data_IF_487001191073
#
_entry.id   IF_487001191073
#
_cell.length_a   1.000
_cell.length_b   1.000
_cell.length_c   1.000
_cell.angle_alpha   90.00
_cell.angle_beta   90.00
_cell.angle_gamma   90.00
#
_symmetry.space_group_name_H-M   'P 1'
#
loop_
_entity.id
_entity.type
_entity.pdbx_description
1 polymer ?
#
# COMPACT_ATOMS: atom_id res chain seq x y z
N UNK A 1 -4.74 12.00 -27.79
CA UNK A 1 -3.68 12.45 -26.49
C UNK A 1 -4.69 12.30 -25.07
N UNK A 2 -4.29 11.93 -24.24
CA UNK A 2 -5.15 12.06 -22.88
C UNK A 2 -4.10 13.42 -21.71
N UNK A 3 -5.65 13.78 -21.13
CA UNK A 3 -4.74 14.79 -20.01
C UNK A 3 -5.50 13.91 -18.51
N UNK A 4 -4.13 13.56 -18.08
CA UNK A 4 -4.22 12.64 -16.73
C UNK A 4 -3.78 13.05 -15.58
N UNK A 5 -4.84 13.41 -14.57
CA UNK A 5 -4.56 14.11 -13.61
C UNK A 5 -3.85 12.86 -12.07
N UNK A 6 -2.87 13.32 -11.78
CA UNK A 6 -2.09 12.60 -10.81
C UNK A 6 -1.89 13.23 -9.55
N UNK A 7 -2.22 12.84 -8.41
CA UNK A 7 -2.40 13.29 -7.06
C UNK A 7 -0.75 12.95 -6.40
N UNK A 8 -0.03 13.46 -5.81
CA UNK A 8 1.48 13.17 -5.51
C UNK A 8 1.01 13.15 -3.62
N UNK A 9 2.70 12.24 -2.89
CA UNK A 9 1.87 12.19 -1.56
C UNK A 9 1.62 13.51 -0.49
N UNK A 10 2.60 15.02 -1.37
CA UNK A 10 2.78 15.51 -0.57
C UNK A 10 1.07 16.56 -1.24
N UNK A 11 0.34 16.14 -1.60
CA UNK A 11 -1.10 16.38 -1.76
C UNK A 11 -0.99 17.36 -3.50
N UNK A 12 0.58 17.77 -3.87
CA UNK A 12 0.35 18.12 -5.30
C UNK A 12 -0.21 17.48 -6.13
N UNK A 13 -0.65 18.38 -7.00
CA UNK A 13 -0.85 17.54 -8.51
C UNK A 13 -0.42 18.13 -9.85
N UNK A 14 -0.55 16.88 -11.21
CA UNK A 14 0.34 17.49 -11.91
C UNK A 14 -0.57 16.66 -13.32
N UNK A 15 -0.78 17.39 -14.36
CA UNK A 15 -1.32 16.89 -15.39
C UNK A 15 -0.17 16.25 -16.57
N UNK A 16 -0.42 15.15 -16.70
CA UNK A 16 0.37 14.52 -17.78
C UNK A 16 -0.30 14.07 -18.96
N UNK A 17 0.28 14.24 -19.81
CA UNK A 17 -0.44 14.38 -21.49
C UNK A 17 0.43 12.74 -21.95
N UNK A 18 -0.89 11.38 -22.67
CA UNK A 18 -0.25 10.23 -22.67
C UNK A 18 -1.00 10.17 -24.33
N UNK A 19 -0.60 9.23 -25.10
CA UNK A 19 -1.57 8.56 -25.75
C UNK A 19 -2.32 7.93 -25.62
N UNK A 20 -3.94 7.96 -26.05
CA UNK A 20 -4.79 7.36 -26.02
C UNK A 20 -4.60 5.59 -25.79
N UNK A 21 -3.62 4.87 -26.70
CA UNK A 21 -3.40 3.68 -26.05
C UNK A 21 -2.12 3.40 -25.19
N UNK A 22 -1.92 4.50 -24.31
CA UNK A 22 -0.89 4.44 -23.50
C UNK A 22 -0.91 3.32 -22.40
N UNK A 23 -0.29 2.16 -22.14
CA UNK A 23 -0.34 1.35 -20.76
C UNK A 23 -0.11 2.28 -19.85
N UNK A 24 -0.56 1.93 -18.56
CA UNK A 24 -0.67 2.19 -17.23
C UNK A 24 1.19 2.57 -16.84
N UNK A 25 2.15 2.04 -17.47
CA UNK A 25 3.83 2.03 -17.07
C UNK A 25 4.00 3.35 -17.60
N UNK A 26 3.38 3.99 -18.77
CA UNK A 26 3.83 5.09 -19.30
C UNK A 26 3.63 6.18 -18.14
N UNK A 27 1.80 6.36 -17.53
CA UNK A 27 2.35 7.36 -16.89
C UNK A 27 2.92 7.34 -15.31
N UNK A 28 2.72 5.84 -15.14
CA UNK A 28 3.56 5.69 -13.82
C UNK A 28 5.26 5.93 -14.29
N UNK A 29 5.68 5.98 -15.11
CA UNK A 29 7.47 6.76 -15.22
C UNK A 29 7.36 7.92 -15.20
N UNK A 30 5.92 8.83 -15.75
CA UNK A 30 5.97 9.80 -16.27
C UNK A 30 6.17 10.24 -14.86
N UNK A 31 5.40 10.18 -14.03
CA UNK A 31 5.09 10.43 -12.29
C UNK A 31 6.24 10.15 -11.76
N UNK A 32 7.21 9.26 -11.90
CA UNK A 32 8.42 8.84 -11.17
C UNK A 32 9.32 9.63 -11.72
N UNK A 33 9.50 9.99 -12.84
CA UNK A 33 10.92 10.85 -13.68
C UNK A 33 10.21 12.78 -13.25
N UNK A 34 8.97 12.78 -13.04
CA UNK A 34 8.39 14.34 -12.72
C UNK A 34 9.40 14.46 -10.69
N UNK A 35 9.25 12.93 -10.71
CA UNK A 35 9.99 13.20 -8.93
C UNK A 35 11.59 13.34 -8.91
N UNK A 36 11.92 12.94 -9.81
CA UNK A 36 13.35 12.25 -9.98
C UNK A 36 13.49 11.10 -9.20
N UNK A 37 12.72 10.28 -9.12
CA UNK A 37 12.50 8.74 -8.23
C UNK A 37 12.96 7.90 -8.84
N UNK A 38 14.79 7.45 -7.87
CA UNK A 38 15.30 5.81 -8.56
C UNK A 38 14.50 5.07 -8.10
N UNK A 39 14.09 4.52 -6.93
CA UNK A 39 13.87 3.59 -6.37
C UNK A 39 11.91 3.25 -6.27
N UNK A 40 11.93 3.25 -8.02
CA UNK A 40 9.89 3.43 -8.17
C UNK A 40 9.40 1.85 -7.92
N UNK A 41 10.22 0.69 -7.94
CA UNK A 41 9.88 -0.75 -7.68
C UNK A 41 8.66 -0.59 -6.12
N UNK A 42 8.76 0.32 -5.58
CA UNK A 42 8.14 0.01 -4.08
C UNK A 42 6.70 1.05 -4.27
N UNK A 43 5.99 1.90 -5.43
CA UNK A 43 5.25 2.56 -5.50
C UNK A 43 4.28 2.05 -6.69
N UNK A 44 2.88 2.98 -6.69
CA UNK A 44 1.97 2.88 -8.05
C UNK A 44 1.39 3.90 -7.71
N UNK A 45 -0.04 3.66 -8.98
CA UNK A 45 -0.94 4.57 -9.54
C UNK A 45 -2.06 3.68 -8.72
N UNK A 46 -2.83 4.70 -8.07
CA UNK A 46 -4.30 3.99 -7.58
C UNK A 46 -5.52 4.76 -8.29
N UNK A 47 -6.48 4.48 -8.44
CA UNK A 47 -7.47 5.38 -8.86
C UNK A 47 -8.82 4.15 -8.18
N UNK A 48 -10.07 5.76 -7.85
CA UNK A 48 -11.46 4.87 -7.74
C UNK A 48 -11.80 4.41 -8.81
N UNK A 49 -12.62 3.23 -8.92
CA UNK A 49 -13.15 2.72 -10.28
C UNK A 49 -14.79 3.21 -9.31
N UNK A 50 -15.74 2.85 -11.13
CA UNK A 50 -16.65 3.13 -10.74
C UNK A 50 -18.12 2.57 -9.32
N UNK A 51 -17.11 1.64 -9.24
CA UNK A 51 -17.74 1.17 -7.84
C UNK A 51 -17.49 1.37 -6.62
N UNK A 52 -16.41 2.56 -7.06
CA UNK A 52 -15.93 3.10 -5.35
C UNK A 52 -14.72 2.54 -4.74
N UNK A 53 -14.67 1.38 -5.50
CA UNK A 53 -13.54 0.58 -4.94
C UNK A 53 -11.87 1.03 -5.52
N UNK A 54 -10.74 1.07 -4.29
CA UNK A 54 -9.70 1.55 -4.84
C UNK A 54 -9.07 0.36 -5.51
N UNK A 55 -8.51 0.71 -7.06
CA UNK A 55 -7.62 -0.47 -7.67
C UNK A 55 -6.76 0.43 -7.89
N UNK A 56 -5.38 -0.18 -8.28
CA UNK A 56 -4.03 -0.24 -8.71
C UNK A 56 -4.16 -0.47 -10.29
N UNK A 57 -3.50 0.55 -10.99
CA UNK A 57 -3.63 0.75 -11.95
C UNK A 57 -2.51 -0.35 -12.89
N UNK A 58 -2.72 -1.06 -13.72
CA UNK A 58 -1.69 -2.43 -13.89
C UNK A 58 -1.29 -1.93 -15.10
N UNK A 59 0.04 -1.58 -14.73
CA UNK A 59 1.10 -1.26 -15.72
C UNK A 59 0.89 -1.38 -17.42
N UNK A 60 0.59 -2.99 -17.43
CA UNK A 60 0.69 -3.22 -19.05
C UNK A 60 -0.29 -3.25 -19.94
N UNK A 61 -1.35 -2.84 -19.62
CA UNK A 61 -2.95 -2.42 -19.90
C UNK A 61 -2.67 -1.25 -20.34
N UNK A 62 -3.76 -0.96 -21.25
CA UNK A 62 -4.09 0.60 -21.76
C UNK A 62 -4.93 1.18 -20.47
N UNK A 63 -4.72 2.33 -20.53
CA UNK A 63 -5.27 3.28 -19.22
C UNK A 63 -6.84 2.90 -19.72
N UNK A 64 -7.29 2.96 -21.06
CA UNK A 64 -8.61 3.21 -21.16
C UNK A 64 -8.96 1.93 -21.45
N UNK A 65 -8.57 0.82 -21.44
CA UNK A 65 -9.59 -0.02 -20.53
C UNK A 65 -9.39 -0.61 -19.26
N UNK A 66 -8.82 0.21 -18.45
CA UNK A 66 -8.69 0.07 -17.20
C UNK A 66 -9.62 0.95 -16.24
N UNK A 67 -9.57 2.47 -16.75
CA UNK A 67 -10.59 3.05 -16.24
C UNK A 67 -11.67 3.84 -17.53
N UNK A 68 -12.73 3.63 -16.71
CA UNK A 68 -13.97 4.24 -17.72
C UNK A 68 -13.79 5.81 -18.25
N UNK A 69 -13.24 6.79 -16.88
CA UNK A 69 -13.44 7.85 -17.42
C UNK A 69 -12.39 8.64 -17.29
N UNK A 70 -11.36 8.38 -17.80
CA UNK A 70 -9.94 8.33 -17.44
C UNK A 70 -9.06 10.34 -17.21
N UNK A 71 -9.98 10.98 -17.87
CA UNK A 71 -9.89 12.60 -18.00
C UNK A 71 -10.42 13.17 -16.82
N UNK A 72 -11.76 12.14 -15.81
CA UNK A 72 -12.10 12.99 -15.01
C UNK A 72 -11.67 11.62 -13.60
N UNK A 73 -10.61 11.07 -14.02
CA UNK A 73 -10.13 10.29 -12.80
C UNK A 73 -8.85 10.66 -12.04
N UNK A 74 -8.69 10.91 -11.06
CA UNK A 74 -7.54 11.61 -9.88
C UNK A 74 -7.04 9.79 -10.09
N UNK A 75 -5.76 9.95 -10.49
CA UNK A 75 -4.84 8.59 -10.18
C UNK A 75 -4.00 9.18 -8.84
N UNK A 76 -3.81 8.45 -7.79
CA UNK A 76 -2.94 8.65 -6.88
C UNK A 76 -1.99 8.10 -6.50
N UNK A 77 -0.53 8.64 -6.56
CA UNK A 77 0.57 7.90 -6.39
C UNK A 77 1.04 7.55 -5.23
N UNK A 78 1.17 6.41 -4.70
CA UNK A 78 1.11 6.26 -3.27
C UNK A 78 2.22 4.61 -3.53
N UNK A 79 2.81 4.61 -1.83
CA UNK A 79 3.45 3.25 -1.58
C UNK A 79 2.62 1.75 -2.08
N UNK A 80 3.42 0.76 -2.48
CA UNK A 80 2.78 0.07 -2.66
C UNK A 80 3.18 -1.12 -2.06
N UNK A 81 4.35 -1.02 -1.96
CA UNK A 81 5.22 -2.03 -1.24
C UNK A 81 6.25 -1.53 -0.19
N UNK A 82 5.40 -2.13 1.14
CA UNK A 82 6.46 -1.68 2.02
C UNK A 82 7.35 -2.95 2.77
N UNK A 83 8.63 -2.39 2.62
CA UNK A 83 9.69 -3.09 3.23
C UNK A 83 9.09 -3.00 5.05
N UNK A 84 10.04 -3.97 5.65
CA UNK A 84 9.66 -4.46 6.96
C UNK A 84 10.77 -3.74 7.58
N UNK A 85 12.04 -3.11 6.71
CA UNK A 85 12.84 -2.21 7.44
C UNK A 85 13.16 -1.34 6.01
N UNK A 86 12.41 0.27 6.69
CA UNK A 86 13.05 1.14 6.00
C UNK A 86 14.61 1.68 6.10
N UNK A 87 15.09 1.51 6.53
CA UNK A 87 16.34 1.66 6.75
C UNK A 87 17.35 0.86 5.07
N UNK A 88 16.54 -0.21 4.73
CA UNK A 88 17.02 -0.23 3.50
C UNK A 88 16.48 0.49 2.12
N UNK A 89 16.02 1.62 2.64
CA UNK A 89 15.67 2.21 1.66
C UNK A 89 16.67 3.15 1.40
N UNK A 90 17.50 3.05 -0.32
CA UNK A 90 18.82 4.02 -0.01
C UNK A 90 18.41 5.42 -0.41
N UNK A 91 18.10 6.01 -0.90
CA UNK A 91 17.09 7.80 -1.51
C UNK A 91 16.42 8.00 -0.25
N UNK A 92 16.81 9.02 -0.31
CA UNK A 92 16.35 10.03 1.24
C UNK A 92 15.08 10.80 0.58
N UNK A 93 14.67 10.98 -0.87
CA UNK A 93 13.43 10.86 -1.56
C UNK A 93 12.80 9.56 -1.20
N UNK A 94 13.49 8.61 -1.63
CA UNK A 94 12.50 7.60 -0.99
C UNK A 94 12.14 7.45 0.04
N UNK A 95 12.53 7.37 1.33
CA UNK A 95 11.96 7.68 2.69
C UNK A 95 11.20 8.52 3.42
N UNK A 96 11.76 9.97 2.13
CA UNK A 96 10.81 11.14 2.27
C UNK A 96 9.11 10.61 1.79
N UNK A 97 8.80 10.16 0.94
CA UNK A 97 7.96 10.10 0.14
C UNK A 97 7.00 8.72 1.14
N UNK A 98 8.06 7.86 1.66
CA UNK A 98 7.27 7.08 3.17
C UNK A 98 6.48 7.49 4.02
N UNK A 99 7.80 8.59 4.42
CA UNK A 99 6.96 8.86 5.89
C UNK A 99 6.23 9.82 5.37
N UNK A 100 5.75 10.56 4.18
CA UNK A 100 4.22 11.15 3.68
C UNK A 100 3.13 10.09 3.27
N UNK A 101 3.84 8.89 3.12
CA UNK A 101 2.65 7.95 3.02
C UNK A 101 1.87 7.85 4.72
N UNK A 102 2.96 7.61 5.35
CA UNK A 102 2.78 7.39 6.96
C UNK A 102 1.71 8.14 7.52
N UNK A 103 2.31 9.42 7.26
CA UNK A 103 1.37 11.09 7.49
C UNK A 103 0.07 10.74 7.06
N UNK A 104 0.17 10.41 5.96
CA UNK A 104 -1.06 10.40 5.62
C UNK A 104 -2.32 9.11 5.96
N UNK A 105 -1.53 8.00 6.15
CA UNK A 105 -2.34 6.77 6.99
C UNK A 105 -2.64 7.11 8.38
N UNK A 106 -2.15 7.95 9.06
CA UNK A 106 -2.08 8.07 10.55
C UNK A 106 -3.68 9.48 10.11
N UNK A 107 -3.24 10.54 9.72
CA UNK A 107 -4.63 11.60 9.51
C UNK A 107 -5.68 10.91 8.79
N UNK A 108 -5.80 9.68 8.17
CA UNK A 108 -7.08 9.16 7.57
C UNK A 108 -7.12 7.85 8.61
N UNK A 109 -6.64 7.92 10.06
CA UNK A 109 -7.14 6.60 10.99
C UNK A 109 -6.82 5.02 9.93
N UNK A 110 -5.90 4.86 9.05
CA UNK A 110 -5.42 3.80 8.58
C UNK A 110 -4.70 3.14 9.22
N UNK A 111 -3.70 3.83 9.94
CA UNK A 111 -2.54 3.28 10.95
C UNK A 111 -3.20 3.20 12.09
N UNK A 112 -4.21 2.62 12.48
CA UNK A 112 -4.76 2.37 13.91
C UNK A 112 -3.43 1.99 15.03
N UNK A 113 -2.89 2.64 15.82
CA UNK A 113 -2.13 2.31 17.09
C UNK A 113 -2.38 3.30 18.38
N UNK A 114 -2.11 2.83 19.42
CA UNK A 114 -2.72 3.63 20.86
C UNK A 114 -2.21 5.19 20.33
N UNK A 115 -2.52 5.65 21.48
CA UNK A 115 -1.87 7.10 21.81
C UNK A 115 -0.56 7.99 21.86
N UNK A 116 0.09 7.11 22.53
CA UNK A 116 1.39 7.52 22.81
C UNK A 116 2.29 7.35 21.50
N UNK A 117 1.68 6.24 20.29
CA UNK A 117 2.28 6.30 19.66
C UNK A 117 1.91 7.17 18.45
N UNK A 118 0.59 7.21 18.12
CA UNK A 118 0.27 8.13 17.78
C UNK A 118 0.49 9.78 18.02
N UNK A 119 0.89 10.23 19.14
CA UNK A 119 1.22 11.67 19.51
C UNK A 119 2.93 11.57 19.33
N UNK A 120 3.59 10.75 19.21
CA UNK A 120 5.07 10.31 19.11
C UNK A 120 5.36 10.75 17.49
N UNK A 121 4.11 10.10 16.84
CA UNK A 121 4.56 9.66 15.26
C UNK A 121 4.25 10.95 14.60
N UNK A 122 3.10 11.90 15.43
CA UNK A 122 2.75 13.24 15.14
C UNK A 122 3.44 14.43 15.11
N UNK A 123 4.33 13.88 16.64
CA UNK A 123 5.75 15.14 16.66
C UNK A 123 6.95 14.98 15.76
N UNK A 124 7.21 14.01 14.98
CA UNK A 124 8.23 13.78 14.18
C UNK A 124 7.82 14.21 13.08
N UNK A 125 6.45 14.25 12.56
CA UNK A 125 5.95 15.40 11.29
C UNK A 125 5.62 16.73 11.57
N UNK A 126 5.88 17.38 12.66
CA UNK A 126 6.30 18.44 13.22
C UNK A 126 7.51 18.99 12.87
N UNK A 127 8.32 18.37 13.76
CA UNK A 127 9.89 18.29 13.57
C UNK A 127 10.12 18.42 12.04
N UNK A 128 9.66 17.50 11.48
CA UNK A 128 10.38 17.35 9.69
C UNK A 128 9.48 18.96 9.12
N UNK A 129 8.30 19.33 9.55
CA UNK A 129 7.73 20.42 8.60
C UNK A 129 8.45 21.62 9.05
N UNK A 130 8.37 21.47 10.26
CA UNK A 130 8.70 23.30 11.48
C UNK A 130 9.92 23.32 11.88
N UNK A 131 10.80 22.16 12.43
CA UNK A 131 12.11 22.47 12.62
C UNK A 131 11.78 22.50 14.03
N UNK A 132 12.83 22.89 14.90
CA UNK A 132 12.94 22.87 16.40
C UNK A 132 11.56 23.42 16.84
N UNK A 133 10.87 23.14 18.02
CA UNK A 133 9.88 23.75 18.93
C UNK A 133 10.22 25.72 19.08
N UNK A 134 8.81 25.84 18.39
CA UNK A 134 8.42 27.40 19.06
C UNK A 134 6.75 27.18 19.06
N UNK A 135 6.75 27.63 20.40
CA UNK A 135 5.09 26.97 21.34
C UNK A 135 3.79 27.41 20.32
N UNK A 136 3.89 29.05 19.94
CA UNK A 136 3.11 29.64 19.46
C UNK A 136 2.67 28.68 17.65
N UNK A 137 3.98 29.08 17.24
CA UNK A 137 4.03 28.36 15.87
C UNK A 137 3.40 27.10 15.82
N UNK A 138 3.50 26.71 16.86
CA UNK A 138 3.28 24.93 17.01
C UNK A 138 1.92 24.70 16.87
N UNK A 139 1.27 25.20 17.68
CA UNK A 139 -0.12 25.20 18.46
C UNK A 139 -0.83 25.67 17.58
N UNK A 140 -0.54 26.92 16.75
CA UNK A 140 -1.47 27.88 15.43
C UNK A 140 -1.45 26.66 14.56
N UNK A 141 0.00 25.63 14.18
CA UNK A 141 0.25 24.80 13.12
C UNK A 141 -0.88 23.81 13.17
N UNK A 142 -1.13 23.16 14.63
CA UNK A 142 -1.86 21.95 15.19
C UNK A 142 -3.29 22.30 14.60
N UNK A 143 -3.80 23.67 15.36
CA UNK A 143 -5.18 24.07 14.91
C UNK A 143 -5.25 24.39 13.32
N UNK A 144 -4.07 24.76 12.46
CA UNK A 144 -4.53 24.34 11.19
C UNK A 144 -4.45 23.20 10.29
N UNK A 145 -3.86 22.15 10.87
CA UNK A 145 -3.61 20.75 10.51
C UNK A 145 -4.16 19.57 11.18
N UNK A 146 -4.63 18.96 10.53
CA UNK A 146 -4.84 17.52 10.79
C UNK A 146 -3.55 16.47 10.56
N UNK A 147 -3.57 15.65 11.77
CA UNK A 147 -2.31 14.92 11.89
C UNK A 147 -2.69 13.51 12.09
N UNK A 148 -3.88 13.72 12.99
CA UNK A 148 -4.61 12.73 13.73
C UNK A 148 -6.44 12.74 13.68
N UNK A 149 -7.51 11.21 13.68
CA UNK A 149 -8.37 11.64 13.84
C UNK A 149 -9.13 12.19 14.97
N UNK A 150 -8.22 12.36 16.39
CA UNK A 150 -8.58 12.46 17.63
C UNK A 150 -7.49 13.67 17.67
N UNK A 151 -7.41 14.45 17.27
CA UNK A 151 -5.63 15.00 17.46
C UNK A 151 -6.06 16.48 18.81
N UNK A 152 -7.16 17.07 18.65
CA UNK A 152 -7.73 17.74 19.75
C UNK A 152 -7.39 17.30 21.27
N UNK A 153 -7.44 15.93 21.80
CA UNK A 153 -7.33 15.32 22.54
C UNK A 153 -6.01 15.16 23.17
N UNK A 154 -4.87 15.24 22.04
CA UNK A 154 -3.62 14.58 21.96
C UNK A 154 -2.59 15.56 21.79
N UNK A 155 -3.05 17.06 21.16
CA UNK A 155 -2.36 18.33 21.19
C UNK A 155 -1.39 18.44 22.61
N UNK A 156 -1.69 18.33 23.53
CA UNK A 156 -0.42 19.04 24.87
C UNK A 156 0.52 17.34 24.62
N UNK A 157 0.50 16.17 24.39
CA UNK A 157 0.34 15.26 23.98
C UNK A 157 2.21 15.25 22.88
N UNK A 158 1.25 15.56 21.69
CA UNK A 158 2.12 16.24 20.90
C UNK A 158 3.33 17.06 20.81
N UNK A 159 2.53 17.62 21.68
CA UNK A 159 3.92 19.10 21.69
C UNK A 159 4.67 18.86 22.65
N UNK A 160 4.34 18.00 23.91
CA UNK A 160 5.69 17.75 24.70
C UNK A 160 6.60 16.78 23.85
N UNK A 161 6.32 15.49 23.06
CA UNK A 161 7.38 14.93 22.65
C UNK A 161 7.60 16.07 21.43
N UNK A 162 7.40 16.65 20.72
CA UNK A 162 7.92 17.28 19.89
C UNK A 162 8.88 18.68 20.52
N UNK A 163 9.11 19.35 21.40
CA UNK A 163 9.88 19.84 22.61
C UNK A 163 11.24 19.20 22.50
N UNK A 164 10.96 17.43 22.87
CA UNK A 164 12.58 16.77 23.07
C UNK A 164 13.23 16.53 21.26
N UNK A 165 12.94 17.30 20.36
CA UNK A 165 13.45 16.43 19.05
C UNK A 165 14.49 18.06 18.65
N UNK A 166 14.49 18.80 19.29
CA UNK A 166 15.67 20.18 19.41
C UNK A 166 16.74 19.45 18.58
N UNK A 167 17.38 19.88 16.93
CA UNK A 167 18.30 19.72 16.45
C UNK A 167 18.10 18.80 15.47
N UNK A 168 17.56 17.92 15.50
CA UNK A 168 17.13 16.90 14.38
C UNK A 168 16.67 17.82 13.02
N UNK A 169 17.06 16.88 12.17
CA UNK A 169 16.99 17.51 10.99
C UNK A 169 15.90 17.00 10.01
N UNK A 170 14.92 17.59 9.18
CA UNK A 170 13.55 16.81 8.77
C UNK A 170 13.96 15.35 8.02
N UNK A 171 15.17 14.68 7.51
CA UNK A 171 15.46 13.43 7.03
C UNK A 171 15.70 12.61 8.35
N UNK A 172 15.94 13.14 9.58
CA UNK A 172 16.02 12.48 10.66
C UNK A 172 14.95 11.97 11.50
N UNK A 173 14.21 13.06 11.49
CA UNK A 173 12.68 12.98 11.95
C UNK A 173 11.97 12.04 10.94
N UNK A 174 11.90 11.98 9.39
CA UNK A 174 11.27 10.81 8.53
C UNK A 174 11.61 9.86 9.08
N UNK A 175 13.05 9.35 9.20
CA UNK A 175 13.50 8.13 9.89
C UNK A 175 12.85 7.70 11.15
N UNK A 176 13.05 8.58 12.16
CA UNK A 176 12.37 8.40 13.02
C UNK A 176 10.76 7.71 13.14
N UNK A 177 9.94 8.47 12.36
CA UNK A 177 8.73 8.35 12.39
C UNK A 177 8.95 7.10 11.40
N UNK A 178 9.29 6.54 11.04
CA UNK A 178 9.11 5.28 9.64
C UNK A 178 9.38 4.24 11.07
N UNK A 179 11.07 4.27 11.94
CA UNK A 179 11.35 3.71 12.91
C UNK A 179 9.98 2.80 13.56
N UNK A 180 9.36 3.86 14.47
CA UNK A 180 8.01 3.83 14.56
C UNK A 180 7.03 3.31 13.92
N UNK A 181 6.78 3.71 13.35
CA UNK A 181 6.09 2.76 12.17
C UNK A 181 6.06 1.88 12.04
N UNK A 182 6.72 1.37 11.63
CA UNK A 182 7.40 -0.10 11.39
C UNK A 182 7.04 -1.20 12.60
N UNK A 183 7.23 -0.72 13.49
CA UNK A 183 6.67 -1.82 14.90
C UNK A 183 5.20 -1.86 15.01
N UNK A 184 4.61 -1.31 14.39
CA UNK A 184 2.83 -1.58 14.40
C UNK A 184 2.67 -2.91 13.17
N UNK A 185 1.41 -3.29 14.21
CA UNK A 185 0.91 -4.31 13.22
C UNK A 185 0.28 -4.22 12.17
N UNK A 186 0.27 -3.03 12.07
CA UNK A 186 -0.99 -2.32 10.90
C UNK A 186 -0.02 -1.65 9.59
N UNK A 187 1.31 -1.89 10.12
CA UNK A 187 2.28 -1.15 8.89
C UNK A 187 2.53 -1.56 7.48
N UNK A 188 1.86 -0.93 6.48
CA UNK A 188 1.70 -1.40 5.46
C UNK A 188 0.74 -2.07 5.12
N UNK A 189 0.24 -2.37 5.80
CA UNK A 189 -1.13 -3.29 6.21
C UNK A 189 -2.55 -2.62 5.21
N UNK A 190 -3.27 -3.48 3.94
CA UNK A 190 -4.45 -3.12 3.53
C UNK A 190 -5.40 -3.85 3.52
N UNK A 191 -6.41 -3.51 4.75
CA UNK A 191 -7.66 -4.38 4.81
C UNK A 191 -8.30 -4.35 3.94
N UNK A 192 -8.88 -5.77 3.52
CA UNK A 192 -10.39 -5.97 2.68
C UNK A 192 -11.27 -6.24 3.17
N UNK A 193 -12.45 -5.94 2.94
CA UNK A 193 -13.67 -6.67 4.41
C UNK A 193 -13.89 -7.86 3.22
N UNK A 194 -14.29 -9.32 4.40
CA UNK A 194 -14.37 -10.14 3.66
C UNK A 194 -15.41 -10.88 4.65
N UNK A 195 -15.52 -12.06 4.54
CA UNK A 195 -16.43 -13.11 5.64
C UNK A 195 -15.80 -14.32 5.42
N UNK A 196 -15.34 -15.20 6.40
CA UNK A 196 -15.04 -16.52 6.25
C UNK A 196 -16.49 -17.22 6.17
N UNK A 197 -15.87 -18.68 5.78
CA UNK A 197 -17.10 -19.62 5.56
C UNK A 197 -18.02 -19.75 6.34
N UNK A 198 -17.83 -19.59 7.48
CA UNK A 198 -19.18 -19.35 8.56
C UNK A 198 -20.14 -18.02 8.76
N UNK A 199 -19.21 -17.08 7.52
CA UNK A 199 -19.99 -16.09 7.60
C UNK A 199 -19.37 -14.76 9.12
N UNK A 200 -18.57 -14.82 9.63
CA UNK A 200 -17.88 -13.86 10.69
C UNK A 200 -17.02 -12.96 9.78
N UNK A 201 -17.42 -11.80 10.06
CA UNK A 201 -16.79 -10.92 9.52
C UNK A 201 -15.08 -10.41 9.76
N UNK A 202 -14.63 -10.42 9.06
CA UNK A 202 -13.14 -10.16 8.91
C UNK A 202 -12.61 -8.98 7.77
N UNK A 203 -11.11 -8.87 7.83
CA UNK A 203 -10.39 -8.17 6.90
C UNK A 203 -9.31 -9.10 6.50
N UNK A 204 -9.19 -9.01 5.04
CA UNK A 204 -8.45 -9.86 4.58
C UNK A 204 -6.77 -8.73 4.11
N UNK A 205 -5.66 -8.91 4.25
CA UNK A 205 -4.93 -8.18 3.60
C UNK A 205 -3.69 -8.99 2.98
N UNK A 206 -2.35 -8.56 2.53
CA UNK A 206 -1.59 -9.21 2.23
C UNK A 206 -0.49 -8.48 2.54
N UNK A 207 0.71 -9.22 3.05
CA UNK A 207 2.04 -9.14 3.51
C UNK A 207 3.15 -9.25 2.77
N UNK A 208 4.56 -9.10 3.20
CA UNK A 208 5.33 -9.44 2.62
C UNK A 208 5.69 -10.98 3.14
N UNK A 209 4.93 -11.83 4.31
CA UNK A 209 5.48 -12.98 5.03
C UNK A 209 3.78 -13.64 4.40
N UNK A 210 2.54 -13.13 4.19
CA UNK A 210 1.98 -14.04 3.52
C UNK A 210 0.40 -13.07 3.41
N UNK A 211 -0.80 -14.17 3.56
CA UNK A 211 -2.16 -13.56 2.93
C UNK A 211 -2.28 -13.43 4.97
N UNK A 212 -2.91 -12.03 5.68
CA UNK A 212 -3.65 -12.41 6.34
C UNK A 212 -4.66 -12.24 6.80
N UNK A 213 -5.41 -12.69 8.14
CA UNK A 213 -7.05 -12.57 8.45
C UNK A 213 -7.42 -11.61 9.60
N UNK A 214 -7.41 -10.40 9.83
CA UNK A 214 -8.00 -9.91 10.73
C UNK A 214 -9.38 -9.56 11.31
N UNK A 215 -9.48 -9.47 12.38
CA UNK A 215 -10.64 -9.28 13.07
C UNK A 215 -10.67 -7.68 14.01
N UNK A 216 -11.64 -6.87 13.03
CA UNK A 216 -11.22 -5.72 13.44
C UNK A 216 -9.62 -5.33 13.19
N UNK A 217 -9.05 -4.41 13.86
CA UNK A 217 -7.34 -4.27 13.35
C UNK A 217 -6.50 -5.43 14.09
N UNK A 218 -6.71 -6.50 15.10
CA UNK A 218 -5.92 -7.20 15.60
C UNK A 218 -6.01 -8.54 14.37
N UNK A 219 -4.54 -9.01 14.31
CA UNK A 219 -4.23 -10.06 13.40
C UNK A 219 -4.97 -11.59 13.88
N UNK A 220 -5.41 -12.06 13.51
CA UNK A 220 -5.82 -13.86 14.07
C UNK A 220 -5.39 -14.63 13.34
N UNK A 221 -4.93 -14.95 12.03
CA UNK A 221 -4.03 -15.45 11.62
C UNK A 221 -3.13 -14.98 10.25
N UNK A 222 -2.04 -16.13 9.96
CA UNK A 222 -1.45 -15.34 8.85
C UNK A 222 -1.06 -16.84 8.09
N UNK A 223 -1.75 -16.93 6.84
CA UNK A 223 -1.29 -17.60 5.80
C UNK A 223 -0.08 -17.59 4.94
N UNK A 224 1.24 -17.97 5.72
CA UNK A 224 2.42 -17.78 5.40
C UNK A 224 2.77 -18.42 3.81
N UNK A 225 3.25 -17.37 3.03
CA UNK A 225 3.68 -17.66 1.48
C UNK A 225 4.06 -19.41 0.92
N UNK A 226 4.79 -19.76 2.16
CA UNK A 226 5.34 -20.96 2.03
C UNK A 226 4.41 -22.29 2.50
N UNK A 227 3.49 -21.98 3.37
CA UNK A 227 2.21 -22.57 3.17
C UNK A 227 1.22 -22.84 2.10
N UNK A 228 1.25 -21.76 1.31
CA UNK A 228 -0.11 -21.53 0.32
C UNK A 228 0.59 -22.32 -1.07
N UNK A 229 -0.12 -23.21 -1.50
CA UNK A 229 -0.01 -23.93 -2.38
C UNK A 229 -0.44 -23.36 -3.46
N UNK A 230 -1.36 -23.11 -3.65
CA UNK A 230 -2.37 -21.97 -4.92
C UNK A 230 -3.26 -20.77 -4.46
N UNK A 231 -3.55 -19.69 -4.95
CA UNK A 231 -4.29 -18.88 -4.65
C UNK A 231 -5.53 -18.61 -6.10
N UNK A 232 -6.61 -18.30 -5.63
CA UNK A 232 -7.57 -18.46 -6.86
C UNK A 232 -8.70 -17.73 -6.34
N UNK A 233 -9.85 -17.61 -7.07
CA UNK A 233 -11.37 -16.52 -7.46
C UNK A 233 -11.96 -17.44 -7.68
N UNK A 234 -13.15 -17.49 -7.15
CA UNK A 234 -14.57 -17.38 -8.42
C UNK A 234 -15.83 -16.56 -7.70
N UNK A 235 -16.20 -15.87 -8.76
CA UNK A 235 -17.26 -14.87 -8.63
C UNK A 235 -16.28 -14.02 -7.37
N UNK A 236 -17.23 -13.76 -6.07
CA UNK A 236 -16.96 -13.37 -4.96
C UNK A 236 -16.31 -13.86 -3.82
N UNK A 237 -16.07 -15.14 -4.47
CA UNK A 237 -15.12 -16.01 -3.18
C UNK A 237 -13.52 -15.81 -3.83
N UNK A 238 -12.92 -15.78 -2.72
CA UNK A 238 -11.08 -16.30 -2.58
C UNK A 238 -10.81 -17.42 -1.78
N UNK A 239 -10.17 -18.11 -2.74
CA UNK A 239 -10.18 -19.31 -2.33
C UNK A 239 -8.36 -19.29 -1.94
N UNK A 240 -7.74 -19.98 -0.80
CA UNK A 240 -6.35 -20.19 -0.56
C UNK A 240 -6.20 -21.99 -0.32
N UNK A 241 -5.57 -22.57 -0.90
CA UNK A 241 -5.45 -24.12 -1.17
C UNK A 241 -3.93 -24.39 -0.38
N UNK A 242 -3.71 -24.72 0.58
CA UNK A 242 -2.56 -25.26 1.37
C UNK A 242 -1.81 -26.22 0.82
N UNK A 243 -0.29 -26.52 1.38
CA UNK A 243 0.13 -27.68 1.02
C UNK A 243 -0.41 -28.61 1.77
N UNK A 244 -0.41 -30.07 1.13
CA UNK A 244 -0.75 -31.38 2.31
C UNK A 244 -0.11 -31.42 3.27
N UNK A 245 -0.58 -32.08 4.28
CA UNK A 245 -0.07 -32.20 5.44
C UNK A 245 0.87 -31.01 6.63
N UNK A 246 -0.13 -29.72 6.23
CA UNK A 246 0.50 -28.29 7.02
C UNK A 246 -0.72 -28.65 8.20
N UNK A 247 -2.20 -29.19 8.34
CA UNK A 247 -2.42 -29.64 9.34
C UNK A 247 -3.45 -30.34 8.88
N UNK A 248 -3.47 -31.39 9.97
CA UNK A 248 -4.41 -32.72 9.69
C UNK A 248 -6.04 -32.77 9.67
N UNK A 249 -6.31 -31.99 10.37
CA UNK A 249 -7.59 -31.31 10.95
C UNK A 249 -8.13 -29.80 9.59
N UNK A 250 -7.14 -29.43 9.25
CA UNK A 250 -8.03 -28.25 8.07
C UNK A 250 -8.45 -28.39 6.60
N UNK A 251 -9.18 -27.57 5.99
CA UNK A 251 -9.87 -27.98 4.86
C UNK A 251 -8.55 -27.47 4.03
N UNK A 252 -7.92 -28.60 3.12
CA UNK A 252 -7.38 -28.44 2.25
C UNK A 252 -7.54 -26.65 1.82
N UNK A 253 -8.23 -26.64 1.49
CA UNK A 253 -9.15 -25.55 0.54
C UNK A 253 -9.41 -24.21 1.48
N UNK A 254 -9.23 -23.37 2.00
CA UNK A 254 -10.37 -22.05 2.91
C UNK A 254 -10.92 -21.23 1.83
N UNK A 255 -11.76 -20.62 2.27
CA UNK A 255 -12.86 -19.94 1.18
C UNK A 255 -13.19 -18.84 1.67
N UNK A 256 -12.92 -17.38 1.27
CA UNK A 256 -13.38 -16.13 1.81
C UNK A 256 -14.16 -15.14 0.89
N UNK A 257 -15.57 -14.65 1.48
CA UNK A 257 -16.41 -14.34 0.47
C UNK A 257 -15.88 -12.39 0.63
N UNK A 258 -15.96 -12.03 -1.07
CA UNK A 258 -15.75 -10.68 -0.57
C UNK A 258 -16.82 -9.80 -1.20
N UNK A 259 -16.99 -8.09 -0.86
CA UNK A 259 -17.76 -7.75 -1.38
C UNK A 259 -18.28 -8.10 -2.80
N UNK A 260 -17.49 -8.14 -3.74
CA UNK A 260 -17.73 -8.20 -5.04
C UNK A 260 -16.48 -9.29 -5.72
N UNK A 261 -16.89 -9.31 -7.18
CA UNK A 261 -16.42 -10.17 -7.96
C UNK A 261 -14.96 -9.12 -8.28
N UNK A 262 -15.26 -7.45 -8.41
CA UNK A 262 -13.94 -7.35 -8.88
C UNK A 262 -13.11 -6.72 -7.45
N UNK A 263 -13.53 -6.58 -6.02
CA UNK A 263 -12.70 -6.55 -5.34
C UNK A 263 -11.92 -7.68 -4.82
N UNK A 264 -12.56 -9.16 -5.25
CA UNK A 264 -11.78 -10.08 -4.87
C UNK A 264 -10.61 -10.79 -6.27
N UNK A 265 -10.86 -9.72 -7.37
CA UNK A 265 -9.86 -9.51 -8.55
C UNK A 265 -8.83 -8.97 -7.98
N UNK A 266 -9.33 -8.16 -7.51
CA UNK A 266 -8.01 -6.78 -6.97
C UNK A 266 -7.14 -7.58 -6.01
N UNK A 267 -8.17 -8.10 -5.03
CA UNK A 267 -7.24 -8.63 -3.59
C UNK A 267 -6.51 -9.67 -4.29
N UNK A 268 -6.79 -10.99 -5.10
CA UNK A 268 -6.31 -11.65 -5.92
C UNK A 268 -4.81 -11.25 -6.26
N UNK A 269 -4.79 -10.18 -7.68
CA UNK A 269 -4.21 -9.68 -7.66
C UNK A 269 -2.83 -8.83 -6.97
N UNK A 270 -3.38 -8.48 -5.62
CA UNK A 270 -2.62 -7.73 -5.11
C UNK A 270 -1.57 -9.03 -4.30
N UNK A 271 -1.92 -10.41 -4.03
CA UNK A 271 -1.70 -11.26 -3.69
C UNK A 271 -0.40 -12.37 -4.46
N UNK A 272 -0.76 -12.05 -5.60
CA UNK A 272 0.03 -12.70 -6.91
C UNK A 272 1.50 -11.49 -7.14
N UNK A 273 1.64 -10.00 -7.27
CA UNK A 273 2.39 -8.89 -7.16
C UNK A 273 3.33 -9.00 -5.67
N UNK A 274 2.32 -9.09 -4.44
CA UNK A 274 3.56 -9.09 -2.65
C UNK A 274 4.39 -10.82 -3.24
N UNK A 275 3.39 -11.56 -3.88
CA UNK A 275 4.19 -13.05 -3.86
C UNK A 275 5.47 -12.49 -4.53
N UNK A 276 5.20 -12.56 -5.47
CA UNK A 276 6.19 -11.97 -6.98
C UNK A 276 7.42 -10.77 -6.31
N UNK A 277 6.64 -9.64 -5.48
CA UNK A 277 7.75 -8.38 -5.13
C UNK A 277 8.76 -9.05 -4.58
N UNK A 278 8.48 -10.14 -3.42
CA UNK A 278 8.69 -10.63 -1.87
C UNK A 278 9.67 -11.68 -1.67
N UNK A 279 9.28 -12.46 -2.95
CA UNK A 279 9.73 -14.10 -2.84
C UNK A 279 10.38 -15.11 -4.33
N UNK A 280 10.12 -14.26 -4.98
CA UNK A 280 10.78 -14.78 -6.32
C UNK A 280 11.56 -13.27 -6.40
N UNK A 281 13.67 -14.57 -7.06
CA UNK A 281 14.48 -13.68 -7.19
C UNK A 281 14.18 -13.49 -8.67
N UNK A 282 13.43 -14.05 -9.46
CA UNK A 282 13.51 -14.26 -10.90
C UNK A 282 11.75 -14.37 -11.58
N UNK A 283 11.49 -13.64 -12.77
CA UNK A 283 10.37 -13.77 -13.47
C UNK A 283 9.99 -15.26 -13.70
N UNK A 284 9.24 -16.32 -12.92
CA UNK A 284 8.80 -16.99 -13.76
C UNK A 284 8.88 -18.10 -15.22
N UNK A 285 9.38 -18.74 -15.35
CA UNK A 285 9.59 -18.62 -17.34
C UNK A 285 7.96 -19.25 -17.38
N UNK A 286 7.63 -18.76 -18.87
CA UNK A 286 6.22 -19.07 -19.27
C UNK A 286 6.14 -20.90 -19.69
N UNK A 287 4.88 -21.19 -18.92
CA UNK A 287 4.87 -22.71 -19.08
C UNK A 287 3.55 -22.34 -20.28
N UNK A 288 3.59 -23.47 -21.57
CA UNK A 288 2.86 -23.74 -22.38
C UNK A 288 1.53 -23.81 -21.93
N UNK A 289 0.45 -23.14 -22.26
CA UNK A 289 -0.68 -23.67 -22.00
C UNK A 289 -1.83 -24.82 -23.21
N UNK A 290 -2.10 -25.86 -22.53
CA UNK A 290 -2.98 -26.63 -23.73
C UNK A 290 -3.91 -25.75 -23.91
N UNK A 291 -4.46 -25.89 -25.55
CA UNK A 291 -4.70 -25.09 -26.30
C UNK A 291 -6.59 -24.73 -26.01
N UNK A 292 -7.13 -25.66 -25.18
CA UNK A 292 -8.58 -25.71 -24.58
C UNK A 292 -9.11 -24.90 -23.22
N UNK A 293 -7.98 -24.06 -22.72
CA UNK A 293 -8.62 -23.38 -21.83
C UNK A 293 -8.54 -22.09 -21.20
N UNK A 294 -8.89 -21.25 -22.02
CA UNK A 294 -8.88 -19.95 -21.92
C UNK A 294 -9.75 -19.13 -21.47
N UNK A 295 -10.56 -19.47 -20.12
CA UNK A 295 -11.25 -18.84 -19.17
C UNK A 295 -10.90 -18.85 -18.03
N UNK A 296 -9.97 -17.94 -18.26
CA UNK A 296 -8.70 -17.18 -16.73
C UNK A 296 -8.57 -15.82 -16.93
N UNK A 297 -8.06 -15.23 -15.46
CA UNK A 297 -7.57 -13.99 -15.37
C UNK A 297 -5.97 -14.77 -16.03
N UNK A 298 -5.59 -13.49 -16.93
CA UNK A 298 -3.96 -14.00 -17.32
C UNK A 298 -3.21 -12.98 -16.79
N UNK A 299 -3.50 -12.52 -15.41
CA UNK A 299 -2.64 -11.50 -15.15
C UNK A 299 -1.34 -12.25 -14.52
N UNK A 300 -0.05 -11.47 -14.74
CA UNK A 300 1.57 -11.79 -14.32
C UNK A 300 2.02 -10.50 -14.35
N UNK A 301 2.92 -10.59 -13.00
CA UNK A 301 3.87 -9.51 -12.90
C UNK A 301 4.95 -9.69 -13.56
N UNK A 302 5.75 -8.89 -13.96
CA UNK A 302 6.57 -9.22 -14.95
C UNK A 302 8.28 -8.24 -14.13
N UNK A 303 9.20 -8.89 -13.70
CA UNK A 303 10.37 -7.88 -13.30
C UNK A 303 11.41 -6.84 -14.15
N UNK A 304 11.00 -6.55 -15.34
CA UNK A 304 11.38 -5.33 -16.41
C UNK A 304 10.86 -4.48 -15.44
N UNK A 305 10.68 -4.31 -14.27
CA UNK A 305 9.59 -3.48 -12.98
C UNK A 305 10.91 -3.57 -11.83
N UNK A 306 11.91 -4.15 -11.72
CA UNK A 306 12.94 -3.68 -10.13
C UNK A 306 14.30 -3.66 -11.04
N UNK A 307 15.09 -2.77 -10.76
CA UNK A 307 16.18 -2.33 -10.92
C UNK A 307 17.11 -3.46 -10.40
N UNK A 308 18.50 -3.83 -11.09
CA UNK A 308 18.84 -5.39 -10.53
C UNK A 308 19.53 -5.40 -9.26
N UNK A 309 18.95 -4.46 -8.39
CA UNK A 309 19.83 -3.96 -6.59
C UNK A 309 18.85 -4.44 -5.51
N UNK A 310 17.68 -5.37 -5.80
CA UNK A 310 17.07 -5.86 -4.07
C UNK A 310 17.76 -7.42 -4.04
N UNK A 311 18.37 -7.40 -3.94
CA UNK A 311 19.23 -8.58 -2.83
C UNK A 311 20.51 -7.88 -2.10
#
# INVERSE_FOLDING_TARGET
>A
MLHLKVQFLDDSQKTFVVDQKAPGKELFNMSCSHLNLTEKEYFGLEFRNHAGCQMWLGLLKPITKQVKHPKETIFKFMVKFFLVDPGLLKGELTRYLFALQIKKNLASGKLPCNDNSAALMASYVLQSELGDFEEDTARKHLEQNQYLPNQEYLDNKILKYYQRHVGKSPAESDMQLLDIARKLDTYGIRPHAASDGEGMQINLAVAHMGVLVLRGNTKINTFNWANIRKLSFKRKHFLIKLHPHIDTLCKDTLVFTMESRDACKAFWKSCVEYHAFFRLSEEPKRKPKPFLCSKGSNFRYRYEDVSSHAF
#
